data_IF_000122932413
#
_entry.id   IF_000122932413
#
_cell.length_a   1.000
_cell.length_b   1.000
_cell.length_c   1.000
_cell.angle_alpha   90.00
_cell.angle_beta   90.00
_cell.angle_gamma   90.00
#
_symmetry.space_group_name_H-M   'P 1'
#
loop_
_entity.id
_entity.type
_entity.pdbx_description
1 polymer ?
#
# COMPACT_ATOMS: atom_id res chain seq x y z
N UNK A 1 -4.34 1.65 5.71
CA UNK A 1 -4.06 1.56 4.34
C UNK A 1 -3.58 2.99 3.85
N UNK A 2 -2.91 3.33 2.67
CA UNK A 2 -2.62 4.89 2.52
C UNK A 2 -3.27 5.18 1.31
N UNK A 3 -3.36 6.71 1.52
CA UNK A 3 -3.87 7.46 -0.04
C UNK A 3 -3.26 8.55 -0.14
N UNK A 4 -2.26 8.81 -1.77
CA UNK A 4 -1.66 9.64 -2.06
C UNK A 4 -2.07 10.83 -2.74
N UNK A 5 -1.52 12.17 -2.86
CA UNK A 5 -1.90 13.50 -3.06
C UNK A 5 -1.93 13.34 -4.66
N UNK A 6 -0.87 12.59 -5.30
CA UNK A 6 -1.02 12.50 -6.58
C UNK A 6 -2.04 11.67 -7.04
N UNK A 7 -2.54 10.57 -6.77
CA UNK A 7 -3.53 10.08 -6.91
C UNK A 7 -5.01 10.83 -7.60
N UNK A 8 -5.50 11.38 -8.66
CA UNK A 8 -6.14 12.32 -9.30
C UNK A 8 -6.92 11.02 -9.93
N UNK A 9 -8.34 10.46 -10.55
CA UNK A 9 -8.63 10.12 -11.63
C UNK A 9 -8.77 11.55 -12.91
N UNK A 10 -8.06 10.88 -13.52
CA UNK A 10 -7.94 11.57 -14.90
C UNK A 10 -8.82 11.78 -15.63
N UNK A 11 -8.93 13.57 -15.95
CA UNK A 11 -10.01 14.21 -16.58
C UNK A 11 -10.99 14.32 -15.81
N UNK A 12 -11.22 14.01 -14.69
CA UNK A 12 -12.47 13.86 -13.57
C UNK A 12 -11.58 15.61 -12.40
N UNK A 13 -10.78 15.70 -12.49
CA UNK A 13 -10.36 16.88 -11.55
C UNK A 13 -10.80 16.56 -10.10
N UNK A 14 -11.46 14.98 -9.48
CA UNK A 14 -10.75 15.03 -8.21
C UNK A 14 -9.80 14.70 -8.02
N UNK A 15 -9.00 15.65 -6.45
CA UNK A 15 -8.41 14.88 -5.48
C UNK A 15 -8.82 13.88 -5.14
N UNK A 16 -7.82 12.79 -5.31
CA UNK A 16 -8.18 11.33 -4.44
C UNK A 16 -7.80 11.11 -3.31
N UNK A 17 -8.15 11.88 -2.21
CA UNK A 17 -7.55 11.68 -0.88
C UNK A 17 -8.46 11.86 0.11
N UNK A 18 -9.81 11.73 0.10
CA UNK A 18 -10.86 11.39 1.00
C UNK A 18 -10.58 9.80 1.59
N UNK A 19 -11.55 9.77 2.49
CA UNK A 19 -11.67 8.99 3.38
C UNK A 19 -10.65 8.56 4.80
N UNK A 20 -9.97 7.50 5.03
CA UNK A 20 -9.80 7.19 6.35
C UNK A 20 -8.05 6.84 5.74
N UNK A 21 -7.08 6.31 6.47
CA UNK A 21 -5.71 5.94 6.34
C UNK A 21 -4.75 7.45 6.21
N UNK A 22 -3.55 7.10 5.91
CA UNK A 22 -2.24 8.08 5.69
C UNK A 22 -2.59 8.48 4.18
N UNK A 23 -2.14 9.94 4.60
CA UNK A 23 -1.78 10.29 3.64
C UNK A 23 -0.50 10.83 2.98
N UNK A 24 0.11 10.33 2.02
CA UNK A 24 1.14 10.77 1.68
C UNK A 24 0.88 11.34 0.45
N UNK A 25 2.59 11.29 -0.31
CA UNK A 25 2.99 12.81 -1.44
C UNK A 25 2.57 11.99 -2.62
N UNK A 26 3.18 10.77 -2.73
CA UNK A 26 2.85 9.90 -4.15
C UNK A 26 2.36 8.54 -4.17
N UNK A 27 2.24 7.73 -5.02
CA UNK A 27 2.36 6.63 -4.92
C UNK A 27 3.30 5.29 -4.82
N UNK A 28 4.23 6.20 -5.08
CA UNK A 28 5.83 5.56 -4.47
C UNK A 28 5.72 5.44 -3.02
N UNK A 29 5.17 6.12 -2.55
CA UNK A 29 5.47 6.68 -1.12
C UNK A 29 4.30 6.07 -0.72
N UNK A 30 3.34 5.47 -0.94
CA UNK A 30 2.28 4.27 -0.43
C UNK A 30 3.16 3.05 -0.69
N UNK A 31 3.62 2.53 -1.72
CA UNK A 31 4.64 1.72 -1.66
C UNK A 31 5.93 1.61 -0.89
N UNK A 32 6.39 2.19 -0.44
CA UNK A 32 7.03 2.78 0.92
C UNK A 32 6.89 2.55 2.19
N UNK A 33 5.55 3.02 2.61
CA UNK A 33 4.63 2.95 3.46
C UNK A 33 4.23 0.94 3.75
N UNK A 34 3.56 0.61 2.92
CA UNK A 34 3.45 -0.87 2.91
C UNK A 34 4.69 -1.53 2.90
N UNK A 35 5.86 -1.38 2.65
CA UNK A 35 7.09 -1.94 2.14
C UNK A 35 7.62 -1.90 4.06
N UNK A 36 7.54 -0.84 4.92
CA UNK A 36 7.69 -0.31 6.16
C UNK A 36 7.25 -0.98 7.14
N UNK A 37 5.56 -1.00 6.42
CA UNK A 37 4.62 -1.38 7.91
C UNK A 37 4.63 -3.63 7.64
N UNK A 38 5.08 -3.97 6.55
CA UNK A 38 5.36 -5.01 6.16
C UNK A 38 6.03 -5.76 7.09
N UNK A 39 7.40 -4.79 7.04
CA UNK A 39 8.72 -5.38 7.72
C UNK A 39 8.66 -5.65 8.67
N UNK A 40 7.61 -4.26 9.74
CA UNK A 40 8.06 -4.15 10.98
C UNK A 40 6.89 -5.52 11.80
N UNK A 41 5.75 -5.89 10.51
CA UNK A 41 5.25 -7.23 10.88
C UNK A 41 5.76 -8.73 10.75
N UNK A 42 6.72 -8.41 9.94
CA UNK A 42 7.80 -9.70 10.38
C UNK A 42 8.74 -9.78 10.98
N UNK A 43 9.62 -8.70 11.50
CA UNK A 43 9.79 -8.24 12.82
C UNK A 43 9.31 -8.80 14.16
N UNK A 44 8.18 -8.69 14.30
CA UNK A 44 7.24 -9.26 15.35
C UNK A 44 7.53 -10.88 15.55
N UNK A 45 7.82 -11.53 14.45
CA UNK A 45 7.24 -13.02 13.99
C UNK A 45 6.38 -13.88 14.48
N UNK A 46 6.11 -12.79 14.95
CA UNK A 46 3.93 -13.49 15.42
C UNK A 46 3.09 -13.31 14.14
N UNK A 47 3.63 -12.45 12.95
CA UNK A 47 2.63 -12.05 11.85
C UNK A 47 2.33 -13.38 10.62
N UNK A 48 1.45 -14.23 10.50
CA UNK A 48 1.61 -15.20 9.67
C UNK A 48 1.03 -14.62 7.97
N UNK A 49 0.27 -13.52 8.13
CA UNK A 49 0.39 -12.85 6.97
C UNK A 49 -0.32 -11.14 6.76
N UNK A 50 -0.88 -10.85 5.69
CA UNK A 50 -1.78 -9.50 5.94
C UNK A 50 -2.29 -9.93 4.38
N UNK A 51 -3.31 -8.76 4.38
CA UNK A 51 -4.07 -8.29 3.38
C UNK A 51 -4.11 -6.76 3.01
N UNK A 52 -4.04 -6.63 1.83
CA UNK A 52 -4.31 -5.35 1.58
C UNK A 52 -5.55 -4.65 1.10
N UNK A 53 -6.32 -4.09 1.76
CA UNK A 53 -7.46 -2.98 1.34
C UNK A 53 -6.94 -2.27 0.16
N UNK A 54 -7.40 -1.92 -0.57
CA UNK A 54 -8.33 -2.88 -1.84
C UNK A 54 -8.09 -2.74 -3.25
N UNK A 55 -8.48 -3.58 -3.95
CA UNK A 55 -8.51 -3.55 -5.67
C UNK A 55 -8.09 -2.69 -6.37
N UNK A 56 -9.19 -1.97 -5.90
CA UNK A 56 -9.39 -0.74 -6.80
C UNK A 56 -9.80 0.49 -6.06
N UNK A 57 -10.01 1.70 -6.29
CA UNK A 57 -10.49 2.68 -6.19
C UNK A 57 -11.45 2.79 -6.30
N UNK A 58 -11.94 3.84 -5.39
CA UNK A 58 -13.69 3.76 -5.38
C UNK A 58 -13.98 4.98 -4.45
N UNK A 59 -15.30 4.66 -4.95
CA UNK A 59 -16.37 6.55 -4.07
C UNK A 59 -16.78 5.77 -2.93
N UNK A 60 -16.62 6.79 -1.90
CA UNK A 60 -16.78 6.51 -0.11
C UNK A 60 -18.93 6.66 -0.23
N UNK A 61 -19.71 6.76 0.37
CA UNK A 61 -20.82 6.73 1.25
C UNK A 61 -21.52 8.01 0.50
N UNK A 62 -20.40 8.54 0.15
CA UNK A 62 -20.84 10.55 0.19
C UNK A 62 -20.70 10.63 -1.41
N UNK A 63 -19.96 9.87 -1.48
CA UNK A 63 -19.29 10.03 -3.23
C UNK A 63 -18.27 10.38 -3.69
N UNK A 64 -17.43 10.64 -2.56
CA UNK A 64 -16.12 10.80 -3.10
C UNK A 64 -14.83 9.93 -3.03
N UNK A 65 -14.12 10.40 -3.74
CA UNK A 65 -13.01 9.49 -4.16
C UNK A 65 -12.13 8.86 -3.17
N UNK A 66 -11.91 7.37 -3.31
CA UNK A 66 -10.34 7.70 -1.82
C UNK A 66 -9.86 6.40 -2.96
N UNK A 67 -8.72 7.02 -2.74
CA UNK A 67 -7.33 6.17 -3.19
C UNK A 67 -6.67 4.87 -2.12
N UNK A 68 -7.69 3.76 -2.18
CA UNK A 68 -7.06 3.19 -1.49
C UNK A 68 -6.92 2.18 -2.35
N UNK A 69 -7.03 1.64 -3.83
CA UNK A 69 -6.82 0.49 -4.54
C UNK A 69 -5.39 0.21 -4.82
N UNK A 70 -5.23 -0.87 -5.16
CA UNK A 70 -3.55 -1.09 -6.35
C UNK A 70 -4.10 -0.45 -7.85
N UNK A 71 -5.09 -0.08 -8.41
CA UNK A 71 -5.13 0.31 -9.20
C UNK A 71 -6.60 1.26 -9.05
N UNK A 72 -6.67 2.24 -9.86
CA UNK A 72 -7.22 3.55 -10.12
C UNK A 72 -9.21 2.87 -10.28
N UNK A 73 -9.77 3.98 -10.12
CA UNK A 73 -11.58 4.14 -10.92
C UNK A 73 -11.17 3.17 -12.02
N UNK A 74 -10.51 3.57 -12.81
CA UNK A 74 -10.55 3.38 -14.50
C UNK A 74 -9.94 2.25 -14.23
N UNK A 75 -9.28 1.51 -13.62
CA UNK A 75 -8.13 0.11 -13.67
C UNK A 75 -7.16 0.18 -14.39
N UNK A 76 -6.74 1.29 -14.27
CA UNK A 76 -5.48 1.64 -14.41
C UNK A 76 -4.57 1.26 -13.59
N UNK A 77 -3.28 0.53 -13.28
CA UNK A 77 -2.31 0.21 -12.23
C UNK A 77 -1.59 1.15 -11.87
N UNK A 78 -1.36 1.14 -10.34
CA UNK A 78 -0.59 2.44 -9.51
C UNK A 78 0.60 1.37 -9.74
N UNK A 79 1.66 1.48 -11.00
CA UNK A 79 2.95 0.94 -11.45
C UNK A 79 4.04 1.55 -10.09
N UNK A 80 4.09 2.53 -9.39
CA UNK A 80 5.31 2.94 -8.68
C UNK A 80 4.93 1.93 -7.40
N UNK A 81 3.39 2.09 -7.02
CA UNK A 81 2.99 1.43 -5.86
C UNK A 81 3.16 -0.46 -5.89
N UNK A 82 2.42 -0.63 -6.78
CA UNK A 82 3.04 -1.95 -7.14
C UNK A 82 4.32 -2.32 -7.17
N UNK A 83 5.71 -1.56 -7.85
CA UNK A 83 6.76 -2.00 -7.34
C UNK A 83 7.29 -2.25 -6.61
N UNK A 84 6.60 -1.50 -5.44
CA UNK A 84 7.54 -1.08 -4.33
C UNK A 84 6.94 -2.58 -3.54
N UNK A 85 5.06 -3.29 -3.45
CA UNK A 85 4.77 -3.77 -3.21
C UNK A 85 6.05 -5.44 -3.44
N UNK A 86 5.47 -5.29 -4.62
CA UNK A 86 6.40 -6.82 -4.99
C UNK A 86 7.31 -6.70 -4.52
N UNK A 87 8.73 -5.76 -4.58
CA UNK A 87 9.74 -5.88 -3.85
C UNK A 87 9.61 -6.90 -2.29
N UNK A 88 8.81 -6.16 -1.71
CA UNK A 88 8.39 -7.02 -0.14
C UNK A 88 8.21 -8.16 -0.53
N UNK A 89 6.84 -8.31 -1.17
CA UNK A 89 6.48 -9.50 -1.51
C UNK A 89 7.34 -11.14 -1.72
N UNK A 90 8.45 -10.36 -2.57
CA UNK A 90 9.34 -11.42 -2.97
C UNK A 90 10.20 -11.84 -2.28
N UNK A 91 10.47 -10.71 -1.45
CA UNK A 91 11.25 -11.09 -0.33
C UNK A 91 10.73 -11.80 0.92
N UNK A 92 9.30 -12.16 0.85
CA UNK A 92 9.38 -12.39 2.26
C UNK A 92 9.68 -13.49 3.10
N UNK A 93 10.11 -13.98 2.48
CA UNK A 93 11.09 -15.53 3.10
C UNK A 93 12.61 -15.39 3.32
N UNK A 94 13.20 -14.53 2.78
CA UNK A 94 14.58 -14.05 2.82
C UNK A 94 14.51 -13.37 4.46
N UNK A 95 13.66 -12.22 4.32
CA UNK A 95 13.17 -11.61 5.37
C UNK A 95 12.66 -12.42 6.59
N UNK A 96 11.60 -13.47 6.44
CA UNK A 96 11.72 -14.28 7.83
C UNK A 96 13.14 -14.75 8.26
N UNK A 97 13.87 -15.59 7.05
CA UNK A 97 15.12 -16.22 7.71
C UNK A 97 16.19 -15.35 8.27
N UNK A 98 16.16 -13.95 7.70
CA UNK A 98 16.57 -12.59 8.24
C UNK A 98 16.28 -12.67 9.87
N UNK A 99 15.18 -12.53 10.29
CA UNK A 99 14.48 -11.68 11.59
C UNK A 99 15.02 -12.88 12.34
N UNK A 100 14.67 -14.11 11.85
CA UNK A 100 14.57 -15.45 12.82
C UNK A 100 15.85 -15.36 13.27
N UNK A 101 17.30 -15.74 12.38
CA UNK A 101 18.18 -15.81 12.72
C UNK A 101 18.73 -14.22 13.72
N UNK A 102 18.41 -13.14 13.23
CA UNK A 102 18.88 -11.62 13.92
C UNK A 102 18.39 -12.09 15.43
N UNK A 103 16.96 -12.58 15.94
CA UNK A 103 16.48 -13.17 17.18
C UNK A 103 17.36 -13.70 18.11
N UNK A 104 17.78 -14.56 17.65
CA UNK A 104 18.58 -15.43 18.37
C UNK A 104 20.09 -14.84 19.33
N UNK A 105 20.18 -13.70 19.46
CA UNK A 105 21.06 -13.10 19.43
C UNK A 105 21.23 -12.41 20.96
#
# INVERSE_FOLDING_TARGET
YTKAEDASYQGTGYANTEGGGWLVHTQKNRGEFYQNFCLRLLETRNCVGWVHFEYNDGYDSNGKASNKGVVSIEYEPYTSFLSQMRQVNLAVHSLIDYYDTKSVQ
#
